data_IF_049425449838
#
_entry.id   IF_049425449838
#
_cell.length_a   1.000
_cell.length_b   1.000
_cell.length_c   1.000
_cell.angle_alpha   90.00
_cell.angle_beta   90.00
_cell.angle_gamma   90.00
#
_symmetry.space_group_name_H-M   'P 1'
#
loop_
_entity.id
_entity.type
_entity.pdbx_description
1 polymer ?
#
# COMPACT_ATOMS: atom_id res chain seq x y z
N UNK A 1 4.90 27.07 37.42
CA UNK A 1 3.89 27.28 38.10
C UNK A 1 3.42 28.68 37.76
N UNK A 2 2.06 29.07 36.78
CA UNK A 2 1.22 29.81 36.39
C UNK A 2 -0.14 29.43 36.99
N UNK A 3 -0.41 29.57 37.51
CA UNK A 3 -2.15 30.17 37.60
C UNK A 3 -2.48 30.82 36.17
N UNK A 4 -4.15 30.63 36.09
CA UNK A 4 -5.34 31.33 36.25
C UNK A 4 -6.23 30.77 35.70
N UNK A 5 -7.61 30.82 36.07
CA UNK A 5 -8.85 31.27 36.18
C UNK A 5 -9.91 31.40 34.91
N UNK A 6 -11.12 31.14 34.06
CA UNK A 6 -12.30 31.65 34.23
C UNK A 6 -13.18 31.45 32.83
N UNK A 7 -14.09 31.02 33.25
CA UNK A 7 -15.51 30.41 32.03
C UNK A 7 -15.76 32.17 31.85
N UNK A 8 -16.19 32.24 30.45
CA UNK A 8 -17.58 32.50 30.51
C UNK A 8 -18.95 31.92 29.68
N UNK A 9 -19.78 31.26 29.80
CA UNK A 9 -21.16 31.14 29.28
C UNK A 9 -21.71 32.25 28.61
N UNK A 10 -22.45 31.96 27.76
CA UNK A 10 -23.88 32.20 26.65
C UNK A 10 -24.07 32.30 25.61
N UNK A 11 -24.63 31.56 25.00
CA UNK A 11 -26.16 31.42 25.04
C UNK A 11 -27.03 32.38 24.04
N UNK A 12 -27.78 32.27 23.11
CA UNK A 12 -28.80 32.55 22.65
C UNK A 12 -29.02 31.67 21.24
N UNK A 13 -29.66 31.23 20.77
CA UNK A 13 -31.22 31.24 20.56
C UNK A 13 -32.03 32.12 19.31
N UNK A 14 -33.09 30.97 18.47
CA UNK A 14 -33.65 31.55 17.64
C UNK A 14 -33.94 30.29 16.35
N UNK A 15 -34.98 29.18 17.05
CA UNK A 15 -36.52 29.61 17.10
C UNK A 15 -37.05 29.31 15.60
N UNK A 16 -38.24 28.38 15.64
CA UNK A 16 -38.90 27.74 15.12
C UNK A 16 -38.94 28.14 13.43
N UNK A 17 -40.01 27.02 12.42
CA UNK A 17 -40.96 26.07 12.84
C UNK A 17 -41.42 25.40 12.08
N UNK A 18 -41.81 24.44 12.41
CA UNK A 18 -42.54 23.41 12.22
C UNK A 18 -42.78 22.98 10.60
N UNK A 19 -42.90 22.16 10.11
CA UNK A 19 -43.90 21.25 9.43
C UNK A 19 -42.57 20.05 8.54
N UNK A 20 -42.77 19.13 8.88
CA UNK A 20 -42.70 17.32 8.27
C UNK A 20 -42.48 16.41 9.17
N UNK A 21 -43.54 16.38 10.40
CA UNK A 21 -43.83 14.78 10.64
C UNK A 21 -44.91 14.64 9.92
N UNK A 22 -43.76 13.65 8.59
CA UNK A 22 -44.69 12.54 7.98
C UNK A 22 -43.80 12.55 6.68
N UNK A 23 -42.19 11.91 7.19
CA UNK A 23 -41.30 10.82 6.34
C UNK A 23 -40.15 10.27 7.19
N UNK A 24 -40.55 9.82 9.04
CA UNK A 24 -39.92 9.28 9.51
C UNK A 24 -40.96 8.18 10.15
N UNK A 25 -41.68 7.61 9.09
CA UNK A 25 -42.71 6.36 9.09
C UNK A 25 -42.55 5.55 8.19
N UNK A 26 -41.50 5.15 7.32
CA UNK A 26 -40.87 4.38 6.26
C UNK A 26 -39.80 3.66 6.14
N UNK A 27 -39.39 3.09 7.50
CA UNK A 27 -38.86 2.05 7.39
C UNK A 27 -39.53 0.95 7.13
N UNK A 28 -39.09 0.49 6.10
CA UNK A 28 -38.82 -0.84 5.37
C UNK A 28 -39.09 -1.84 4.27
N UNK A 29 -39.09 -1.07 3.28
CA UNK A 29 -39.33 -1.37 2.01
C UNK A 29 -38.45 -1.25 1.01
N UNK A 30 -37.20 -1.75 0.75
CA UNK A 30 -36.61 -1.51 -0.73
C UNK A 30 -35.62 -0.86 -0.50
N UNK A 31 -34.65 -1.06 0.02
CA UNK A 31 -32.72 -0.94 -0.57
C UNK A 31 -32.54 -1.57 0.43
N UNK A 32 -31.54 -2.60 -0.25
CA UNK A 32 -30.17 -2.78 -0.08
C UNK A 32 -29.15 -3.03 0.97
N UNK A 33 -30.15 -3.65 1.41
CA UNK A 33 -29.57 -5.06 2.19
C UNK A 33 -29.72 -6.77 1.74
N UNK A 34 -28.72 -6.94 1.57
CA UNK A 34 -28.21 -8.67 1.00
C UNK A 34 -28.72 -9.08 -0.35
N UNK A 35 -27.45 -8.89 -1.32
CA UNK A 35 -26.75 -9.56 -1.98
C UNK A 35 -25.41 -10.10 -2.49
N UNK A 36 -24.69 -9.41 -0.91
CA UNK A 36 -23.64 -9.92 -0.87
C UNK A 36 -23.11 -11.42 -0.24
N UNK A 37 -24.38 -12.51 -0.54
CA UNK A 37 -24.66 -13.72 -0.19
C UNK A 37 -24.63 -14.83 -1.40
N UNK A 38 -23.32 -14.29 -2.72
CA UNK A 38 -22.72 -14.80 -3.63
C UNK A 38 -21.42 -15.90 -3.02
N UNK A 39 -22.45 -16.90 -2.67
CA UNK A 39 -21.97 -18.38 -2.74
C UNK A 39 -20.31 -18.96 -2.98
N UNK A 40 -20.22 -18.83 -1.65
CA UNK A 40 -18.81 -20.00 -1.22
C UNK A 40 -19.04 -21.46 -1.74
N UNK A 41 -19.06 -21.33 -3.10
CA UNK A 41 -18.94 -22.83 -3.71
C UNK A 41 -17.88 -22.89 -4.39
N UNK A 42 -16.71 -23.54 -3.81
CA UNK A 42 -15.91 -23.93 -3.88
C UNK A 42 -16.03 -24.78 -5.49
N UNK A 43 -15.89 -24.15 -6.60
CA UNK A 43 -16.17 -24.50 -7.37
C UNK A 43 -14.83 -25.51 -8.07
N UNK A 44 -14.76 -27.13 -8.18
CA UNK A 44 -13.56 -27.86 -8.99
C UNK A 44 -14.40 -27.01 -10.10
N UNK A 45 -12.35 -26.33 -10.14
CA UNK A 45 -12.86 -25.64 -11.80
C UNK A 45 -12.54 -26.58 -12.76
N UNK A 46 -13.59 -26.84 -13.69
CA UNK A 46 -13.59 -27.70 -14.60
C UNK A 46 -12.84 -27.15 -15.55
N UNK A 47 -12.24 -25.67 -16.05
CA UNK A 47 -11.68 -24.96 -17.18
C UNK A 47 -10.80 -24.39 -16.15
N UNK A 48 -9.41 -24.27 -16.86
CA UNK A 48 -8.21 -22.97 -16.08
C UNK A 48 -7.96 -22.04 -17.07
N UNK A 49 -8.89 -20.80 -16.68
CA UNK A 49 -8.52 -19.92 -18.52
C UNK A 49 -6.84 -19.80 -18.23
N UNK A 50 -5.74 -20.39 -19.35
CA UNK A 50 -4.74 -20.12 -20.04
C UNK A 50 -4.40 -18.92 -20.33
N UNK A 51 -5.26 -18.18 -21.51
CA UNK A 51 -5.01 -17.09 -21.97
C UNK A 51 -5.12 -15.47 -20.79
N UNK A 52 -5.89 -15.64 -20.35
CA UNK A 52 -5.89 -14.46 -19.18
C UNK A 52 -5.97 -15.15 -17.71
N UNK A 53 -4.46 -15.48 -17.20
CA UNK A 53 -4.67 -15.76 -15.90
C UNK A 53 -4.76 -14.28 -14.74
N UNK A 54 -5.15 -14.59 -13.49
CA UNK A 54 -5.02 -13.68 -13.05
C UNK A 54 -4.27 -13.14 -12.31
N UNK A 55 -3.51 -11.97 -12.01
CA UNK A 55 -2.10 -10.81 -12.01
C UNK A 55 -1.61 -11.89 -10.65
N UNK A 56 -2.37 -12.14 -9.49
CA UNK A 56 -2.29 -13.34 -8.11
C UNK A 56 -1.62 -14.76 -8.66
N UNK A 57 -2.51 -15.13 -9.65
CA UNK A 57 -2.01 -16.60 -9.88
C UNK A 57 -0.25 -16.16 -10.66
N UNK A 58 -0.36 -15.59 -11.49
CA UNK A 58 1.23 -14.93 -12.46
C UNK A 58 2.17 -14.93 -11.44
N UNK A 59 2.30 -13.72 -10.38
CA UNK A 59 3.20 -14.12 -9.08
C UNK A 59 3.66 -14.93 -8.48
N UNK A 60 3.08 -16.18 -8.12
CA UNK A 60 2.99 -17.34 -8.01
C UNK A 60 4.18 -18.37 -8.46
N UNK A 61 3.52 -18.37 -9.84
CA UNK A 61 4.55 -18.89 -10.99
C UNK A 61 5.93 -18.51 -10.33
N UNK A 62 6.86 -19.74 -11.35
CA UNK A 62 8.35 -19.47 -11.57
C UNK A 62 8.41 -18.20 -12.49
N UNK A 63 9.60 -17.22 -12.69
CA UNK A 63 9.96 -16.34 -13.63
C UNK A 63 9.85 -16.50 -15.15
N UNK A 64 9.98 -18.38 -15.41
CA UNK A 64 10.31 -19.23 -16.50
C UNK A 64 9.01 -19.56 -16.76
N UNK A 65 7.95 -19.80 -15.83
CA UNK A 65 6.29 -20.39 -16.00
C UNK A 65 5.30 -19.57 -16.06
N UNK A 66 6.04 -18.09 -16.21
CA UNK A 66 4.64 -17.04 -16.66
C UNK A 66 4.47 -17.38 -18.00
N UNK A 67 3.03 -16.60 -18.45
CA UNK A 67 3.11 -16.61 -20.12
C UNK A 67 3.99 -15.93 -20.47
N UNK A 68 4.34 -15.36 -20.32
CA UNK A 68 5.56 -13.97 -20.96
C UNK A 68 6.90 -14.19 -19.84
N UNK A 69 7.59 -14.37 -19.82
CA UNK A 69 9.18 -14.63 -19.25
C UNK A 69 9.45 -13.03 -18.82
N UNK A 70 9.76 -12.38 -18.21
CA UNK A 70 10.24 -11.31 -17.35
C UNK A 70 11.47 -11.27 -15.87
N UNK A 71 12.07 -10.55 -15.76
CA UNK A 71 13.38 -10.77 -14.88
C UNK A 71 11.99 -10.00 -13.30
N UNK A 72 12.87 -10.28 -12.03
CA UNK A 72 11.88 -9.76 -11.22
C UNK A 72 12.30 -9.08 -10.33
N UNK A 73 14.26 -8.52 -10.88
CA UNK A 73 15.40 -7.49 -10.54
C UNK A 73 14.83 -6.62 -11.10
N UNK A 74 14.88 -5.63 -10.12
CA UNK A 74 14.36 -3.91 -10.76
C UNK A 74 16.37 -3.17 -10.00
N UNK A 75 16.12 -1.56 -10.76
CA UNK A 75 17.37 -1.25 -10.50
C UNK A 75 16.01 0.47 -9.10
N UNK A 76 16.94 0.49 -8.24
CA UNK A 76 16.18 1.21 -7.56
C UNK A 76 17.93 2.25 -7.16
N UNK A 77 16.84 3.72 -6.62
CA UNK A 77 17.50 4.58 -6.49
C UNK A 77 17.87 4.71 -4.92
N UNK A 78 18.78 4.71 -4.33
CA UNK A 78 19.57 4.64 -2.65
C UNK A 78 20.02 5.90 -2.53
N UNK A 79 19.36 6.81 -1.50
CA UNK A 79 19.55 7.78 -1.27
C UNK A 79 20.56 7.77 0.37
N UNK A 80 21.60 8.19 0.22
CA UNK A 80 22.84 7.33 1.54
C UNK A 80 22.21 8.67 2.50
N UNK A 81 21.73 8.20 3.89
CA UNK A 81 22.01 9.07 5.01
C UNK A 81 22.62 10.61 5.23
N UNK A 82 24.03 10.32 4.76
CA UNK A 82 25.21 11.37 5.20
C UNK A 82 25.07 12.44 4.58
N UNK A 83 25.14 12.58 2.78
CA UNK A 83 25.29 13.06 1.98
C UNK A 83 24.28 13.57 0.87
N UNK A 84 23.02 12.25 0.92
CA UNK A 84 21.93 12.46 0.24
C UNK A 84 22.05 12.82 -1.44
N UNK A 85 22.58 11.96 -1.98
CA UNK A 85 23.13 11.87 -2.66
C UNK A 85 22.58 10.80 -3.38
N UNK A 86 21.82 10.62 -4.97
CA UNK A 86 20.97 9.26 -4.91
C UNK A 86 22.25 8.53 -5.84
N UNK A 87 21.99 7.06 -5.82
CA UNK A 87 22.57 6.15 -6.18
C UNK A 87 22.15 5.05 -6.84
N UNK A 88 22.32 4.53 -8.17
CA UNK A 88 21.35 3.87 -8.53
C UNK A 88 21.76 2.21 -8.11
N UNK A 89 21.18 1.45 -7.98
CA UNK A 89 21.30 0.43 -7.13
C UNK A 89 20.67 -1.07 -7.69
N UNK A 90 21.62 -1.83 -8.13
CA UNK A 90 20.50 -3.46 -8.82
C UNK A 90 20.46 -3.94 -7.58
N UNK A 91 19.18 -4.57 -7.42
CA UNK A 91 18.20 -5.01 -6.62
C UNK A 91 18.76 -6.32 -5.89
N UNK A 92 19.50 -6.98 -7.05
CA UNK A 92 20.69 -8.13 -6.44
C UNK A 92 21.77 -7.77 -6.73
N UNK A 93 22.49 -6.66 -6.35
CA UNK A 93 23.88 -6.24 -6.49
C UNK A 93 24.69 -7.52 -6.16
N UNK A 94 25.84 -8.15 -6.34
CA UNK A 94 26.61 -8.96 -6.03
C UNK A 94 28.09 -8.74 -5.62
N UNK A 95 28.24 -7.03 -6.03
CA UNK A 95 29.60 -6.64 -5.37
C UNK A 95 28.76 -5.33 -4.19
N UNK A 96 29.53 -5.18 -3.13
CA UNK A 96 29.30 -4.40 -2.40
C UNK A 96 29.37 -2.97 -2.91
N UNK A 97 28.50 -1.84 -2.65
CA UNK A 97 28.15 -0.65 -3.14
C UNK A 97 28.56 0.20 -2.72
N UNK A 98 29.31 1.21 -2.90
CA UNK A 98 29.79 2.44 -2.17
C UNK A 98 28.93 3.81 -2.46
N UNK A 99 28.68 4.62 -1.59
CA UNK A 99 28.35 5.65 -2.47
C UNK A 99 29.72 6.71 -2.27
N UNK A 100 29.72 7.59 -3.32
CA UNK A 100 31.00 8.23 -3.85
C UNK A 100 31.18 9.44 -3.34
N UNK A 101 30.41 10.00 -2.29
CA UNK A 101 30.60 11.19 -1.36
C UNK A 101 30.95 10.59 0.11
N UNK A 102 30.12 9.95 0.50
CA UNK A 102 30.73 9.57 1.65
C UNK A 102 31.62 8.55 2.42
N UNK A 103 31.85 7.63 1.62
CA UNK A 103 32.32 6.36 1.09
C UNK A 103 31.95 5.39 1.91
N UNK A 104 30.28 5.47 2.06
CA UNK A 104 29.74 4.32 3.31
C UNK A 104 29.06 3.55 2.34
N UNK A 105 29.02 2.48 3.07
CA UNK A 105 28.71 0.66 2.13
C UNK A 105 26.96 0.94 2.21
N UNK A 106 26.48 1.68 1.14
CA UNK A 106 24.73 1.42 1.07
C UNK A 106 24.38 -0.27 0.88
N UNK A 107 24.93 -1.17 0.22
CA UNK A 107 24.10 -2.42 0.11
C UNK A 107 25.16 -3.52 0.03
N UNK A 108 25.02 -4.72 0.58
CA UNK A 108 25.95 -5.75 0.97
C UNK A 108 25.08 -7.07 0.51
N UNK A 109 26.11 -7.72 -0.37
CA UNK A 109 25.57 -8.54 -1.26
C UNK A 109 25.57 -9.92 -0.30
N UNK A 110 24.10 -10.40 -1.07
CA UNK A 110 23.30 -11.86 -0.52
C UNK A 110 23.45 -12.77 -1.46
N UNK A 111 22.64 -13.64 -1.38
CA UNK A 111 22.30 -14.53 -2.18
C UNK A 111 20.99 -14.27 -3.00
N UNK A 112 20.44 -13.38 -2.56
CA UNK A 112 19.09 -12.94 -3.16
C UNK A 112 19.19 -11.36 -3.48
N UNK A 113 18.25 -10.99 -2.82
CA UNK A 113 18.05 -9.34 -2.58
C UNK A 113 19.29 -8.47 -1.87
N UNK A 114 19.83 -7.89 -2.18
CA UNK A 114 21.09 -7.38 -1.60
C UNK A 114 20.42 -6.16 -0.08
N UNK A 115 21.48 -6.96 0.79
CA UNK A 115 21.08 -6.19 2.32
C UNK A 115 21.00 -4.26 2.23
N UNK A 116 19.92 -3.84 2.24
CA UNK A 116 20.45 -2.75 2.01
C UNK A 116 20.67 -1.99 3.57
N UNK A 117 22.01 -0.74 4.06
CA UNK A 117 22.26 -0.24 5.21
C UNK A 117 20.99 0.75 6.13
N UNK A 118 21.29 0.28 6.78
CA UNK A 118 20.06 0.85 7.84
C UNK A 118 20.19 2.14 8.04
N UNK A 119 19.00 2.83 7.67
CA UNK A 119 18.65 4.34 7.54
C UNK A 119 19.25 4.76 5.71
N UNK A 120 19.41 3.93 4.72
CA UNK A 120 18.71 4.45 3.82
C UNK A 120 17.61 4.28 3.21
N UNK A 121 17.45 5.16 2.72
CA UNK A 121 15.84 4.79 1.89
C UNK A 121 16.03 4.26 0.52
N UNK A 122 15.12 3.69 -0.25
CA UNK A 122 14.83 3.76 -1.67
C UNK A 122 13.81 3.96 -2.68
N UNK A 123 14.01 4.42 -3.77
CA UNK A 123 12.49 4.55 -4.64
C UNK A 123 13.37 3.40 -5.56
N UNK A 124 12.24 2.75 -6.39
CA UNK A 124 12.04 1.94 -7.41
C UNK A 124 11.97 2.74 -8.69
N UNK A 125 12.68 2.52 -9.67
CA UNK A 125 12.81 3.13 -11.38
C UNK A 125 12.56 3.05 -11.98
#
# INVERSE_FOLDING_TARGET
MGSFTTNPTVGAEGSLCANNSLRFTLERTLAGRNAQRTERRSEMVLAVDLLNPSPAAEAKKHKLKTLVPAPRSFFMDVKCPGCFTITTVFSHAQTVVICQGCTTVLCQPTGGKARLTEGCSFRRK
#
